data_IF_524581944196
#
_entry.id   IF_524581944196
#
_cell.length_a   1.000
_cell.length_b   1.000
_cell.length_c   1.000
_cell.angle_alpha   90.00
_cell.angle_beta   90.00
_cell.angle_gamma   90.00
#
_symmetry.space_group_name_H-M   'P 1'
#
loop_
_entity.id
_entity.type
_entity.pdbx_description
1 polymer ?
#
# COMPACT_ATOMS: atom_id res chain seq x y z
N UNK A 1 -14.21 -14.53 20.52
CA UNK A 1 -15.00 -14.81 19.44
C UNK A 1 -14.73 -16.03 18.75
N UNK A 2 -13.42 -16.55 17.94
CA UNK A 2 -12.85 -17.63 17.63
C UNK A 2 -13.82 -19.04 18.11
N UNK A 3 -13.33 -18.70 19.17
CA UNK A 3 -14.13 -20.28 20.20
C UNK A 3 -15.53 -20.27 20.08
N UNK A 4 -16.17 -19.19 20.23
CA UNK A 4 -17.61 -19.04 20.65
C UNK A 4 -18.39 -19.36 19.01
N UNK A 5 -17.54 -19.03 17.88
CA UNK A 5 -18.14 -19.81 16.75
C UNK A 5 -17.38 -21.23 15.94
N UNK A 6 -16.46 -21.64 16.87
CA UNK A 6 -15.82 -23.00 16.08
C UNK A 6 -17.26 -24.01 16.14
N UNK A 7 -18.11 -23.80 17.28
CA UNK A 7 -19.26 -25.06 17.49
C UNK A 7 -20.32 -24.48 15.82
N UNK A 8 -20.14 -23.20 15.51
CA UNK A 8 -21.10 -22.80 14.40
C UNK A 8 -20.40 -23.24 13.17
N UNK A 9 -19.23 -23.41 13.15
CA UNK A 9 -18.66 -24.18 11.75
C UNK A 9 -18.12 -25.12 11.36
N UNK A 10 -18.26 -26.11 13.04
CA UNK A 10 -17.65 -27.55 13.06
C UNK A 10 -19.41 -28.30 13.19
N UNK A 11 -20.38 -28.24 12.17
CA UNK A 11 -21.77 -28.44 12.32
C UNK A 11 -21.64 -30.10 12.34
N UNK A 12 -22.39 -31.00 13.59
CA UNK A 12 -22.36 -32.17 13.43
C UNK A 12 -21.33 -32.83 14.03
N UNK A 13 -20.19 -31.99 14.60
CA UNK A 13 -19.70 -32.59 15.86
C UNK A 13 -19.99 -32.08 17.00
N UNK A 14 -19.91 -33.05 18.37
CA UNK A 14 -20.09 -32.67 19.15
C UNK A 14 -18.86 -32.45 20.26
N UNK A 15 -18.10 -31.46 20.08
CA UNK A 15 -17.04 -32.03 21.45
C UNK A 15 -17.30 -31.41 22.35
N UNK A 16 -16.60 -32.17 23.83
CA UNK A 16 -16.73 -31.01 24.96
C UNK A 16 -16.35 -29.84 25.38
N UNK A 17 -15.50 -29.65 24.42
CA UNK A 17 -14.31 -28.48 24.35
C UNK A 17 -13.86 -27.88 23.17
N UNK A 18 -14.02 -27.10 23.00
CA UNK A 18 -13.21 -25.93 22.07
C UNK A 18 -12.10 -25.81 22.17
N UNK A 19 -10.89 -25.30 21.78
CA UNK A 19 -9.85 -24.60 22.30
C UNK A 19 -9.21 -24.11 20.78
N UNK A 20 -8.80 -22.79 20.96
CA UNK A 20 -8.34 -22.13 19.63
C UNK A 20 -6.76 -21.33 19.90
N UNK A 21 -6.01 -21.37 19.66
CA UNK A 21 -4.28 -21.15 19.97
C UNK A 21 -4.25 -19.98 18.72
N UNK A 22 -3.66 -18.97 18.80
CA UNK A 22 -2.94 -17.86 17.73
C UNK A 22 -1.39 -18.59 17.12
N UNK A 23 -1.32 -18.47 16.66
CA UNK A 23 -0.08 -18.39 15.56
C UNK A 23 0.22 -17.03 14.43
N UNK A 24 1.20 -16.80 14.52
CA UNK A 24 1.87 -16.02 13.01
C UNK A 24 3.01 -16.21 12.71
N UNK A 25 2.89 -16.57 11.53
CA UNK A 25 4.44 -16.88 10.75
C UNK A 25 4.85 -15.40 9.68
N UNK A 26 6.30 -15.72 9.58
CA UNK A 26 6.72 -14.28 8.54
C UNK A 26 7.00 -15.26 7.83
N UNK A 27 6.93 -15.04 6.34
CA UNK A 27 7.54 -15.28 5.40
C UNK A 27 8.84 -14.84 4.87
N UNK A 28 9.49 -15.70 4.02
CA UNK A 28 10.46 -14.59 3.28
C UNK A 28 10.11 -13.31 2.55
N UNK A 29 10.89 -12.51 2.70
CA UNK A 29 10.47 -11.14 2.22
C UNK A 29 11.32 -10.47 0.98
N UNK A 30 12.21 -11.32 0.63
CA UNK A 30 13.46 -11.14 -0.09
C UNK A 30 12.76 -11.61 -1.62
N UNK A 31 12.86 -10.57 -2.44
CA UNK A 31 12.63 -10.65 -3.59
C UNK A 31 13.55 -11.03 -4.63
N UNK A 32 13.58 -12.24 -4.96
CA UNK A 32 14.61 -12.79 -6.35
C UNK A 32 13.98 -11.94 -7.31
N UNK A 33 14.98 -11.36 -7.97
CA UNK A 33 14.03 -10.42 -8.96
C UNK A 33 15.34 -11.70 -10.15
N UNK A 34 14.57 -12.62 -10.67
CA UNK A 34 15.34 -13.36 -11.99
C UNK A 34 15.55 -12.46 -13.23
N UNK A 35 16.85 -11.70 -13.21
CA UNK A 35 17.28 -10.83 -14.51
C UNK A 35 17.47 -11.31 -15.88
N UNK A 36 17.41 -13.02 -15.43
CA UNK A 36 17.22 -13.45 -17.02
C UNK A 36 16.23 -14.23 -17.73
N UNK A 37 15.17 -13.50 -17.26
CA UNK A 37 13.61 -14.14 -17.76
C UNK A 37 13.88 -12.45 -18.68
N UNK A 38 13.04 -12.97 -20.04
CA UNK A 38 12.98 -12.09 -20.89
C UNK A 38 11.88 -11.47 -20.64
N UNK A 39 11.09 -11.44 -19.60
CA UNK A 39 9.95 -10.39 -19.26
C UNK A 39 10.32 -8.78 -18.87
N UNK A 40 9.54 -8.02 -19.15
CA UNK A 40 9.62 -6.38 -18.86
C UNK A 40 9.62 -5.75 -17.55
N UNK A 41 10.37 -5.35 -17.10
CA UNK A 41 10.85 -4.80 -15.60
C UNK A 41 9.42 -5.35 -14.70
N UNK A 42 8.42 -4.35 -15.39
CA UNK A 42 7.25 -4.19 -14.14
C UNK A 42 6.45 -5.62 -14.27
N UNK A 43 6.83 -6.83 -15.17
CA UNK A 43 6.11 -8.27 -15.24
C UNK A 43 6.97 -8.96 -13.97
N UNK A 44 8.47 -8.76 -14.07
CA UNK A 44 9.19 -9.78 -13.04
C UNK A 44 8.83 -8.50 -11.89
N UNK A 45 8.50 -7.46 -11.50
CA UNK A 45 8.69 -7.21 -10.18
C UNK A 45 7.03 -7.82 -9.39
N UNK A 46 6.09 -7.25 -10.90
CA UNK A 46 5.03 -8.67 -10.61
C UNK A 46 5.45 -10.01 -9.61
N UNK A 47 5.90 -10.57 -10.82
CA UNK A 47 6.13 -11.94 -10.05
C UNK A 47 6.81 -12.21 -8.43
N UNK A 48 8.14 -10.84 -8.82
CA UNK A 48 8.35 -11.42 -7.58
C UNK A 48 7.51 -10.86 -6.31
N UNK A 49 6.47 -9.78 -6.64
CA UNK A 49 5.52 -9.14 -5.53
C UNK A 49 4.82 -10.88 -5.02
N UNK A 50 4.28 -11.49 -6.01
CA UNK A 50 3.57 -12.84 -6.08
C UNK A 50 4.59 -13.72 -5.36
N UNK A 51 5.87 -14.02 -5.63
CA UNK A 51 6.65 -15.43 -5.32
C UNK A 51 6.95 -14.63 -3.16
N UNK A 52 6.78 -13.55 -3.16
CA UNK A 52 6.85 -12.89 -1.82
C UNK A 52 5.51 -13.54 -0.91
N UNK A 53 4.30 -13.79 -1.95
CA UNK A 53 3.02 -14.70 -1.11
C UNK A 53 3.14 -15.61 -1.14
N UNK A 54 3.67 -16.68 -1.76
CA UNK A 54 4.38 -18.05 -1.65
C UNK A 54 5.19 -18.63 -0.72
N UNK A 55 6.44 -17.53 -0.61
CA UNK A 55 7.60 -17.66 0.24
C UNK A 55 7.43 -18.45 1.53
N UNK A 56 8.68 -19.09 1.70
CA UNK A 56 8.46 -20.40 2.57
C UNK A 56 8.27 -19.22 4.44
N UNK A 57 8.05 -19.92 5.33
CA UNK A 57 8.14 -19.70 6.25
C UNK A 57 9.31 -19.74 7.14
N UNK A 58 10.08 -18.42 7.38
CA UNK A 58 10.86 -17.97 7.58
C UNK A 58 10.95 -18.37 9.44
N UNK A 59 10.01 -17.82 10.31
CA UNK A 59 9.81 -17.76 11.51
C UNK A 59 8.04 -18.12 11.79
N UNK A 60 8.22 -18.96 12.43
CA UNK A 60 6.66 -18.62 13.94
C UNK A 60 6.42 -18.74 15.02
N UNK A 61 5.91 -17.56 15.46
CA UNK A 61 5.75 -16.90 16.63
C UNK A 61 4.07 -18.21 17.02
N UNK A 62 4.20 -18.68 18.42
CA UNK A 62 3.04 -19.14 18.40
C UNK A 62 2.67 -19.25 20.20
N UNK A 63 1.10 -19.17 19.92
CA UNK A 63 0.69 -18.70 21.89
C UNK A 63 1.26 -20.52 22.22
N UNK A 64 2.24 -20.03 23.34
CA UNK A 64 2.91 -20.60 24.33
C UNK A 64 2.05 -21.60 25.26
N UNK A 65 0.88 -21.69 25.59
CA UNK A 65 0.13 -22.46 25.97
C UNK A 65 -0.88 -23.39 24.82
N UNK A 66 -0.31 -23.11 23.63
CA UNK A 66 -0.70 -24.47 22.68
C UNK A 66 -0.07 -25.63 22.66
N UNK A 67 -1.01 -26.60 23.02
CA UNK A 67 -0.44 -28.10 22.92
C UNK A 67 0.66 -28.81 22.17
N UNK A 68 1.49 -29.55 22.66
CA UNK A 68 2.69 -29.71 21.81
C UNK A 68 2.26 -30.85 20.58
N UNK A 69 0.99 -31.32 20.56
CA UNK A 69 0.52 -31.98 19.47
C UNK A 69 0.17 -31.28 18.18
N UNK A 70 -0.37 -30.22 18.67
CA UNK A 70 -1.27 -28.90 17.50
C UNK A 70 0.27 -28.22 17.20
N UNK A 71 0.91 -27.77 17.80
CA UNK A 71 2.54 -27.15 17.42
C UNK A 71 3.09 -27.75 16.15
N UNK A 72 3.22 -28.97 16.33
CA UNK A 72 3.66 -30.29 15.84
C UNK A 72 3.04 -30.07 14.50
N UNK A 73 2.17 -30.60 14.44
CA UNK A 73 1.24 -30.01 13.71
C UNK A 73 1.13 -28.97 12.38
N UNK A 74 0.74 -27.67 13.11
CA UNK A 74 1.31 -26.67 12.34
C UNK A 74 2.40 -26.43 11.77
N UNK A 75 4.09 -26.82 12.57
CA UNK A 75 5.18 -26.96 12.41
C UNK A 75 5.30 -27.74 10.93
N UNK A 76 4.53 -29.02 10.82
CA UNK A 76 4.71 -29.88 9.88
C UNK A 76 4.10 -29.63 8.43
N UNK A 77 2.79 -28.77 8.56
CA UNK A 77 2.20 -28.10 7.94
C UNK A 77 2.64 -27.09 7.16
N UNK A 78 3.46 -26.39 7.69
CA UNK A 78 4.33 -24.96 7.40
C UNK A 78 5.43 -25.32 6.85
N UNK A 79 5.66 -26.63 6.95
CA UNK A 79 7.64 -27.09 6.22
C UNK A 79 8.69 -26.76 6.94
N UNK A 80 8.42 -25.95 8.34
CA UNK A 80 9.10 -25.82 9.61
C UNK A 80 10.62 -27.15 9.80
N UNK A 81 11.56 -27.07 9.43
CA UNK A 81 12.24 -27.96 9.61
C UNK A 81 13.70 -27.85 10.44
N UNK A 82 13.65 -26.44 11.05
CA UNK A 82 14.76 -25.95 12.19
C UNK A 82 13.72 -25.19 13.42
N UNK A 83 14.08 -26.00 15.05
CA UNK A 83 13.35 -25.89 15.97
C UNK A 83 13.72 -24.09 16.51
N UNK A 84 14.50 -23.42 15.54
CA UNK A 84 15.27 -21.77 15.85
C UNK A 84 14.17 -20.74 15.72
N UNK A 85 13.50 -21.69 14.42
CA UNK A 85 12.40 -20.65 13.91
C UNK A 85 10.83 -20.40 14.77
N UNK A 86 10.82 -21.27 15.86
CA UNK A 86 9.60 -21.40 16.48
C UNK A 86 9.80 -20.97 17.55
N UNK A 87 9.32 -19.61 17.83
CA UNK A 87 9.20 -19.05 19.42
C UNK A 87 7.79 -19.00 20.14
N UNK A 88 8.15 -19.04 21.08
CA UNK A 88 6.71 -19.10 22.24
C UNK A 88 6.48 -17.87 22.10
N UNK A 89 5.39 -17.10 22.16
CA UNK A 89 4.64 -15.84 22.31
C UNK A 89 3.79 -16.02 23.35
N UNK A 90 2.81 -14.47 23.08
CA UNK A 90 1.48 -14.70 23.74
C UNK A 90 0.43 -14.70 23.06
N UNK A 91 -0.81 -14.53 23.15
CA UNK A 91 -2.25 -15.27 22.43
C UNK A 91 -2.19 -14.05 21.49
N UNK A 92 -1.86 -12.95 21.77
CA UNK A 92 -2.00 -11.95 20.81
C UNK A 92 -0.64 -11.34 20.03
N UNK A 93 -0.36 -11.64 18.79
CA UNK A 93 1.01 -11.41 18.09
C UNK A 93 0.58 -10.87 17.21
N UNK A 94 -0.03 -10.12 16.66
CA UNK A 94 -0.59 -9.50 15.38
C UNK A 94 -0.73 -7.57 15.86
N UNK A 95 0.63 -7.12 16.24
CA UNK A 95 0.67 -5.89 16.87
C UNK A 95 0.09 -4.57 15.74
N UNK A 96 0.19 -5.17 14.41
CA UNK A 96 -0.27 -4.48 13.43
C UNK A 96 -1.71 -3.70 13.62
N UNK A 97 -2.89 -4.62 14.18
CA UNK A 97 -4.31 -5.14 14.18
C UNK A 97 -4.38 -3.72 15.06
N UNK A 98 -3.61 -3.53 16.55
CA UNK A 98 -4.02 -2.12 17.08
C UNK A 98 -3.46 -0.64 16.55
N UNK A 99 -3.45 -0.88 14.81
CA UNK A 99 -3.46 0.14 14.35
C UNK A 99 -4.91 0.75 13.98
N UNK A 100 -5.73 -0.61 14.05
CA UNK A 100 -7.53 -0.54 13.76
C UNK A 100 -8.36 -0.44 15.03
N UNK A 101 -7.27 -0.21 16.28
CA UNK A 101 -8.31 -0.35 17.51
C UNK A 101 -9.25 0.27 17.25
N UNK A 102 -10.77 -0.79 17.79
CA UNK A 102 -11.99 0.16 17.76
C UNK A 102 -12.28 0.96 18.75
N UNK A 103 -12.72 2.59 18.03
CA UNK A 103 -13.61 3.51 18.83
C UNK A 103 -14.29 3.24 20.20
N UNK A 104 -13.47 3.14 21.43
CA UNK A 104 -14.05 3.13 22.79
C UNK A 104 -14.83 3.95 23.07
N UNK A 105 -15.19 5.29 22.29
CA UNK A 105 -16.31 6.22 22.67
C UNK A 105 -15.59 7.55 23.44
N UNK A 106 -14.55 7.11 23.71
CA UNK A 106 -13.78 7.90 24.86
C UNK A 106 -12.85 9.19 24.02
N UNK A 107 -13.18 10.24 23.54
CA UNK A 107 -13.03 11.53 23.17
C UNK A 107 -11.81 11.92 23.62
N UNK A 108 -11.61 12.38 24.70
CA UNK A 108 -10.51 12.43 25.37
C UNK A 108 -9.14 11.42 25.24
N UNK A 109 -9.62 10.68 24.66
CA UNK A 109 -8.19 9.47 24.41
C UNK A 109 -8.06 9.91 22.94
N UNK A 110 -8.44 10.71 22.21
CA UNK A 110 -8.10 11.46 21.00
C UNK A 110 -7.28 12.90 20.80
N UNK A 111 -6.22 12.50 19.59
CA UNK A 111 -6.19 13.81 19.47
C UNK A 111 -7.06 14.18 18.47
N UNK A 112 -7.63 15.77 18.50
CA UNK A 112 -8.41 16.39 17.75
C UNK A 112 -7.87 16.19 16.61
N UNK A 113 -9.16 16.06 15.58
CA UNK A 113 -8.63 15.95 14.22
C UNK A 113 -8.40 17.00 13.19
N UNK A 114 -7.13 16.97 12.97
CA UNK A 114 -6.35 18.22 12.27
C UNK A 114 -6.81 18.02 10.37
N UNK A 115 -7.35 19.74 10.39
CA UNK A 115 -7.92 19.56 8.74
C UNK A 115 -6.93 20.55 8.32
N UNK A 116 -6.51 19.98 7.17
CA UNK A 116 -5.07 20.86 6.33
C UNK A 116 -5.96 22.17 5.93
N UNK A 117 -4.79 23.24 6.30
CA UNK A 117 -5.59 24.27 5.84
C UNK A 117 -5.06 24.46 3.89
N UNK A 118 -6.42 25.54 3.60
CA UNK A 118 -5.77 26.04 1.98
C UNK A 118 -5.64 27.06 2.16
N UNK A 119 -4.50 27.68 1.66
CA UNK A 119 -3.10 29.18 1.54
C UNK A 119 -4.33 29.82 0.56
N UNK A 120 -4.72 31.23 1.14
CA UNK A 120 -5.35 32.07 0.42
C UNK A 120 -5.28 31.94 -1.11
N UNK A 121 -3.67 31.93 -1.52
CA UNK A 121 -3.56 32.17 -2.92
C UNK A 121 -4.25 30.76 -3.60
N UNK A 122 -4.76 29.74 -3.03
CA UNK A 122 -5.34 28.75 -3.70
C UNK A 122 -7.42 28.97 -3.40
N UNK A 123 -7.34 29.73 -2.52
CA UNK A 123 -8.83 29.78 -2.27
C UNK A 123 -9.66 30.72 -3.48
N UNK A 124 -8.94 31.14 -4.46
CA UNK A 124 -9.75 32.29 -5.19
C UNK A 124 -10.13 31.51 -6.70
N UNK A 125 -10.55 32.08 -7.63
CA UNK A 125 -11.15 31.64 -8.72
C UNK A 125 -10.00 31.81 -9.48
N UNK A 126 -9.13 32.83 -9.22
CA UNK A 126 -7.97 33.14 -10.01
C UNK A 126 -7.07 31.94 -10.72
N UNK A 127 -6.24 31.02 -11.79
CA UNK A 127 -5.89 30.30 -12.39
C UNK A 127 -3.92 30.30 -11.23
N UNK A 128 -4.14 28.92 -11.12
CA UNK A 128 -2.79 28.50 -9.88
C UNK A 128 -1.06 28.86 -11.22
N UNK A 129 -1.70 28.67 -12.48
CA UNK A 129 -0.20 28.59 -13.40
C UNK A 129 -0.15 29.61 -14.08
N UNK A 130 -1.53 30.72 -13.55
CA UNK A 130 -1.16 32.26 -13.49
C UNK A 130 -0.36 32.95 -12.37
N UNK A 131 -0.39 32.40 -11.38
CA UNK A 131 0.17 32.87 -10.19
C UNK A 131 1.22 32.93 -9.89
N UNK A 132 1.69 31.57 -10.11
CA UNK A 132 2.99 30.62 -10.04
C UNK A 132 3.94 31.67 -11.38
N UNK A 133 3.15 32.21 -12.52
CA UNK A 133 3.97 32.98 -13.12
C UNK A 133 4.24 34.29 -12.81
N UNK A 134 3.70 34.54 -11.26
CA UNK A 134 4.02 35.97 -10.96
C UNK A 134 5.16 35.90 -10.04
N UNK A 135 4.67 34.80 -9.12
CA UNK A 135 5.35 34.09 -7.84
C UNK A 135 5.79 32.97 -7.49
N UNK A 136 6.59 32.41 -6.78
CA UNK A 136 6.93 31.53 -6.38
C UNK A 136 5.66 31.10 -4.88
N UNK A 137 4.95 29.30 -5.29
CA UNK A 137 4.12 29.24 -4.30
C UNK A 137 4.71 27.87 -3.54
N UNK A 138 4.51 28.20 -2.30
CA UNK A 138 4.90 27.30 -1.22
C UNK A 138 3.64 26.25 -0.69
N UNK A 139 3.74 25.03 -0.56
CA UNK A 139 2.70 24.20 0.32
C UNK A 139 3.53 23.39 1.41
N UNK A 140 3.33 23.01 2.71
CA UNK A 140 3.89 22.45 3.44
C UNK A 140 2.86 21.73 3.92
N UNK A 141 2.87 20.14 2.98
CA UNK A 141 2.33 18.94 3.48
C UNK A 141 2.82 18.31 4.98
N UNK A 142 1.76 17.89 5.27
CA UNK A 142 0.32 17.62 5.73
C UNK A 142 -0.12 18.95 6.10
N UNK A 143 -0.11 19.85 6.25
CA UNK A 143 -0.42 20.64 7.44
C UNK A 143 -0.97 21.98 6.16
N UNK A 144 -0.88 22.10 4.96
CA UNK A 144 -1.37 22.87 3.89
C UNK A 144 -1.91 21.71 3.15
N UNK A 145 -2.97 21.82 2.42
CA UNK A 145 -4.06 20.67 1.90
C UNK A 145 -3.27 20.35 0.20
N UNK A 146 -3.11 19.18 0.52
CA UNK A 146 -2.79 18.85 -0.77
C UNK A 146 -3.49 18.67 -2.25
N UNK A 147 -4.45 19.39 -2.03
CA UNK A 147 -5.80 19.95 -2.76
C UNK A 147 -4.70 21.05 -3.45
N UNK A 148 -4.41 21.99 -3.23
CA UNK A 148 -3.90 23.03 -4.16
C UNK A 148 -3.10 22.33 -5.43
N UNK A 149 -2.11 21.32 -5.17
CA UNK A 149 -1.02 20.51 -6.14
C UNK A 149 -2.13 19.66 -7.11
N UNK A 150 -3.16 19.01 -6.42
CA UNK A 150 -4.15 18.54 -7.44
C UNK A 150 -5.12 19.73 -7.88
N UNK A 151 -5.36 20.75 -7.70
CA UNK A 151 -6.18 22.11 -8.73
C UNK A 151 -5.02 22.11 -9.48
N UNK A 152 -3.85 22.36 -9.31
CA UNK A 152 -2.28 22.72 -10.52
C UNK A 152 -2.73 21.65 -11.53
N UNK A 153 -2.54 20.46 -11.45
CA UNK A 153 -2.58 19.74 -12.46
C UNK A 153 -3.78 19.15 -13.17
N UNK A 154 -5.02 19.40 -12.48
CA UNK A 154 -6.23 19.41 -13.02
C UNK A 154 -6.25 21.14 -14.41
N UNK A 155 -6.12 22.39 -14.08
CA UNK A 155 -5.52 22.97 -14.54
C UNK A 155 -4.44 22.73 -15.72
N UNK A 156 -3.80 22.58 -15.70
CA UNK A 156 -2.59 21.93 -16.27
C UNK A 156 -3.23 21.33 -17.22
N UNK A 157 -3.84 20.34 -17.40
CA UNK A 157 -4.53 18.91 -17.86
C UNK A 157 -5.49 19.83 -19.05
N UNK A 158 -6.12 20.82 -18.35
CA UNK A 158 -7.14 21.22 -19.66
C UNK A 158 -6.74 22.86 -20.24
N UNK A 159 -5.96 23.33 -19.78
CA UNK A 159 -5.37 24.54 -19.69
C UNK A 159 -4.61 23.99 -21.82
N UNK A 160 -5.20 25.08 -22.75
CA UNK A 160 -4.47 24.97 -24.24
C UNK A 160 -3.03 25.27 -24.44
N UNK A 161 -2.51 25.77 -23.40
CA UNK A 161 -0.89 26.68 -23.30
C UNK A 161 0.04 25.31 -22.68
N UNK A 162 -0.78 24.23 -21.78
CA UNK A 162 0.26 23.78 -21.41
C UNK A 162 0.42 22.53 -22.57
N UNK A 163 1.57 21.99 -22.66
CA UNK A 163 1.93 21.18 -23.69
C UNK A 163 2.22 20.04 -23.50
N UNK A 164 3.36 19.74 -22.18
CA UNK A 164 4.01 19.03 -21.71
C UNK A 164 3.74 18.40 -19.74
N UNK A 165 3.54 17.64 -19.40
CA UNK A 165 3.59 17.34 -17.94
C UNK A 165 4.93 16.33 -17.73
N UNK A 166 5.76 16.80 -16.91
CA UNK A 166 6.30 15.38 -16.42
C UNK A 166 6.63 15.31 -14.97
N UNK A 167 6.65 14.12 -14.66
CA UNK A 167 6.21 14.13 -12.38
C UNK A 167 7.03 12.81 -12.40
N UNK A 168 7.18 12.93 -11.08
CA UNK A 168 7.97 11.21 -10.44
C UNK A 168 7.10 11.19 -9.14
N UNK A 169 6.85 9.74 -9.37
CA UNK A 169 5.92 9.23 -8.58
C UNK A 169 6.33 8.28 -7.41
N UNK A 170 6.43 7.97 -6.27
CA UNK A 170 7.05 6.81 -5.21
C UNK A 170 6.07 6.09 -4.75
N UNK A 171 4.77 6.79 -4.02
CA UNK A 171 3.76 6.57 -3.39
C UNK A 171 2.69 6.54 -4.01
N UNK A 172 1.69 5.73 -4.69
CA UNK A 172 0.60 6.06 -5.01
C UNK A 172 -0.68 5.73 -4.21
N UNK A 173 -1.27 6.44 -3.74
CA UNK A 173 -2.93 5.60 -3.11
C UNK A 173 -3.65 5.07 -3.73
N UNK A 174 -4.69 4.13 -3.53
CA UNK A 174 -5.52 3.46 -3.80
C UNK A 174 -6.48 4.05 -4.71
N UNK A 175 -6.94 5.21 -4.52
CA UNK A 175 -7.66 5.86 -5.36
C UNK A 175 -6.78 7.62 -6.06
N UNK A 176 -5.48 7.32 -6.24
CA UNK A 176 -4.83 8.91 -6.83
C UNK A 176 -5.68 9.66 -7.71
N UNK A 177 -5.81 11.33 -7.21
CA UNK A 177 -6.46 12.02 -7.90
C UNK A 177 -5.29 12.34 -8.20
N UNK A 178 -4.17 12.40 -8.29
CA UNK A 178 -2.77 12.95 -9.16
C UNK A 178 -2.93 11.94 -10.24
N UNK A 179 -3.02 10.65 -10.55
CA UNK A 179 -3.08 9.95 -11.82
C UNK A 179 -4.14 10.14 -12.26
N UNK A 180 -5.60 10.17 -11.65
CA UNK A 180 -6.70 10.46 -12.49
C UNK A 180 -6.43 12.05 -13.16
N UNK A 181 -5.89 13.21 -12.72
CA UNK A 181 -5.34 14.04 -13.28
C UNK A 181 -4.33 13.54 -14.47
N UNK A 182 -3.67 13.12 -14.32
CA UNK A 182 -2.27 13.08 -15.22
C UNK A 182 -3.30 12.38 -16.42
N UNK A 183 -4.10 11.13 -16.12
CA UNK A 183 -4.20 10.37 -17.58
C UNK A 183 -5.46 11.16 -18.18
N UNK A 184 -6.13 12.27 -17.43
CA UNK A 184 -7.13 13.51 -17.93
C UNK A 184 -6.59 14.33 -19.02
N UNK A 185 -5.01 14.47 -18.40
CA UNK A 185 -4.31 15.24 -19.53
C UNK A 185 -3.45 14.53 -20.65
N UNK A 186 -3.55 13.42 -20.67
CA UNK A 186 -3.06 12.74 -21.65
C UNK A 186 -4.29 12.36 -23.13
N UNK A 187 -5.59 12.20 -21.99
CA UNK A 187 -6.97 12.68 -22.94
C UNK A 187 -7.12 13.73 -23.80
N UNK A 188 -6.76 14.56 -22.73
CA UNK A 188 -7.09 16.43 -23.85
C UNK A 188 -5.73 16.12 -24.63
N UNK A 189 -4.81 15.38 -25.26
CA UNK A 189 -3.89 15.37 -25.96
C UNK A 189 -2.48 16.38 -25.51
N UNK A 190 -2.15 16.10 -24.30
CA UNK A 190 -1.18 16.77 -23.45
C UNK A 190 -0.20 15.46 -23.92
N UNK A 191 1.57 15.87 -23.56
CA UNK A 191 2.42 14.93 -23.89
C UNK A 191 2.66 14.73 -21.94
N UNK A 192 2.42 13.58 -21.83
CA UNK A 192 2.30 13.06 -20.26
C UNK A 192 3.77 11.93 -19.95
N UNK A 193 4.61 12.50 -19.13
CA UNK A 193 5.70 11.58 -19.05
C UNK A 193 5.70 11.77 -17.27
N UNK A 194 5.43 10.04 -16.75
CA UNK A 194 5.73 9.65 -15.24
C UNK A 194 6.69 8.84 -15.05
N UNK A 195 7.55 9.18 -14.47
CA UNK A 195 8.90 8.45 -13.70
C UNK A 195 8.36 8.13 -12.76
N UNK A 196 7.75 6.15 -12.57
CA UNK A 196 7.50 5.20 -11.35
C UNK A 196 8.32 4.99 -10.30
N UNK A 197 8.44 4.86 -9.01
CA UNK A 197 9.14 3.66 -8.40
C UNK A 197 7.99 2.75 -8.15
N UNK A 198 8.46 1.43 -8.64
CA UNK A 198 7.63 -0.16 -8.75
C UNK A 198 7.92 -0.29 -7.38
N UNK A 199 9.35 -0.26 -6.71
CA UNK A 199 9.43 -1.15 -5.42
C UNK A 199 9.11 -0.56 -4.61
N UNK A 200 8.31 0.70 -4.50
CA UNK A 200 8.07 1.20 -2.89
C UNK A 200 7.17 -0.02 -1.93
N UNK A 201 8.10 0.50 -1.11
CA UNK A 201 7.78 -0.95 -0.24
C UNK A 201 6.78 -0.73 -0.07
N UNK A 202 5.62 -1.68 0.48
CA UNK A 202 4.22 -2.00 0.46
C UNK A 202 3.25 -1.56 -0.47
N UNK A 203 3.64 -1.02 -1.42
CA UNK A 203 2.84 0.14 -2.61
C UNK A 203 3.09 -0.57 -3.68
N UNK A 204 3.77 -1.78 -3.67
CA UNK A 204 4.47 -2.17 -4.84
C UNK A 204 3.16 -2.85 -5.97
N UNK A 205 2.30 -3.60 -5.66
CA UNK A 205 0.87 -3.54 -6.27
C UNK A 205 0.07 -2.48 -6.63
N UNK A 206 0.01 -1.56 -5.91
CA UNK A 206 -0.94 -0.22 -6.48
C UNK A 206 -0.43 0.41 -7.43
N UNK A 207 1.32 0.30 -7.47
CA UNK A 207 1.70 1.50 -8.53
C UNK A 207 1.98 0.84 -9.76
N UNK A 208 2.26 -0.63 -9.73
CA UNK A 208 1.99 -1.32 -10.69
C UNK A 208 0.57 -1.60 -11.22
N UNK A 209 -0.44 -1.19 -11.01
CA UNK A 209 -1.56 -1.45 -11.08
C UNK A 209 -1.87 0.17 -12.02
N UNK A 210 -1.55 1.04 -11.17
CA UNK A 210 -1.37 2.27 -11.68
C UNK A 210 -0.97 2.53 -12.96
N UNK A 211 0.69 2.25 -12.94
CA UNK A 211 1.41 2.19 -13.96
C UNK A 211 1.13 1.78 -15.35
N UNK A 212 0.30 0.35 -15.23
CA UNK A 212 -0.64 -0.15 -16.18
C UNK A 212 -1.74 0.72 -17.21
N UNK A 213 -1.99 1.19 -15.91
CA UNK A 213 -3.92 1.81 -16.50
C UNK A 213 -3.27 3.49 -17.15
N UNK A 214 -2.11 4.43 -16.57
CA UNK A 214 -1.25 5.10 -17.18
C UNK A 214 -0.95 4.85 -18.68
N UNK A 215 -0.46 3.66 -19.01
CA UNK A 215 0.22 3.38 -19.95
C UNK A 215 -1.00 2.70 -20.86
N UNK A 216 -1.91 2.24 -20.64
CA UNK A 216 -3.35 2.24 -21.36
C UNK A 216 -4.03 3.31 -22.14
N UNK A 217 -3.69 4.32 -20.97
CA UNK A 217 -4.62 5.80 -21.20
C UNK A 217 -3.50 6.76 -22.11
N UNK A 218 -2.22 6.69 -22.54
CA UNK A 218 -1.13 7.12 -23.37
C UNK A 218 -0.77 7.54 -22.23
N UNK A 219 -0.51 7.83 -21.21
CA UNK A 219 1.10 8.23 -20.19
C UNK A 219 2.61 7.89 -20.71
N UNK A 220 3.12 8.04 -20.83
CA UNK A 220 4.22 8.00 -20.98
C UNK A 220 5.11 7.64 -19.64
N UNK A 221 5.31 5.91 -19.33
CA UNK A 221 5.36 5.23 -17.99
C UNK A 221 6.94 5.12 -17.80
N UNK A 222 8.08 5.94 -16.95
CA UNK A 222 9.55 5.41 -17.51
C UNK A 222 9.19 4.62 -15.84
N UNK A 223 9.99 3.43 -15.54
CA UNK A 223 9.93 2.59 -14.11
C UNK A 223 11.90 3.06 -13.85
N UNK A 224 11.71 3.59 -12.30
CA UNK A 224 12.89 3.86 -12.12
C UNK A 224 13.90 4.86 -12.58
N UNK A 225 14.98 5.26 -12.52
CA UNK A 225 16.02 6.03 -13.15
C UNK A 225 17.68 5.04 -12.94
N UNK A 226 18.04 5.05 -14.14
CA UNK A 226 19.17 4.13 -14.04
C UNK A 226 20.36 5.27 -13.55
N UNK A 227 20.65 4.21 -12.70
CA UNK A 227 22.14 5.25 -11.58
C UNK A 227 23.04 4.49 -12.44
#
# INVERSE_FOLDING_TARGET
VVRFCLPLIFIGTKPSVYDAYSFKFTKDAEMEVDNEADYGAMERIALGVNSRRRGAPIRVIYDKDMPREMRKRVSDRLNMRDLDTLLAGGRYQNHRDLMSFPDCGEASLRYEKWTPVMRPEFLGEESVLDQIRKKDLFIHVPYHSFDAYIRLLREAALRPSVKEIKTTLYRLAKDSKVVKALICAARNGKKVTAVVELMARFDEESNIKWSKRMQEEGVNVIFGVEG
#
